data_IF_913853421118
#
_entry.id   IF_913853421118
#
_cell.length_a   1.000
_cell.length_b   1.000
_cell.length_c   1.000
_cell.angle_alpha   90.00
_cell.angle_beta   90.00
_cell.angle_gamma   90.00
#
_symmetry.space_group_name_H-M   'P 1'
#
loop_
_entity.id
_entity.type
_entity.pdbx_description
1 polymer ?
#
# COMPACT_ATOMS: atom_id res chain seq x y z
N UNK A 1 -7.09 3.38 -2.08
CA UNK A 1 -8.09 3.75 -3.27
C UNK A 1 -9.22 4.25 -2.68
N UNK A 2 -10.34 3.21 -2.26
CA UNK A 2 -11.48 3.73 -1.85
C UNK A 2 -11.97 4.39 -0.42
N UNK A 3 -11.15 4.02 0.70
CA UNK A 3 -11.17 4.78 1.80
C UNK A 3 -10.99 6.83 1.18
N UNK A 4 -9.47 6.08 0.59
CA UNK A 4 -9.20 7.60 0.21
C UNK A 4 -9.99 8.69 -0.77
N UNK A 5 -11.07 7.68 -1.45
CA UNK A 5 -12.25 8.38 -1.86
C UNK A 5 -13.09 8.57 -1.31
N UNK A 6 -13.80 8.25 -0.11
CA UNK A 6 -14.38 7.95 0.88
C UNK A 6 -14.00 9.78 1.72
N UNK A 7 -12.84 9.57 2.30
CA UNK A 7 -12.10 10.82 2.73
C UNK A 7 -12.12 11.86 2.21
N UNK A 8 -12.48 12.31 0.48
CA UNK A 8 -12.49 13.11 -0.26
C UNK A 8 -13.78 13.40 -0.44
N UNK A 9 -14.69 12.90 -1.24
CA UNK A 9 -16.58 12.54 -0.79
C UNK A 9 -16.70 13.70 0.55
N UNK A 10 -16.40 13.22 1.58
CA UNK A 10 -16.81 13.47 2.86
C UNK A 10 -16.26 14.42 3.13
N UNK A 11 -15.48 15.12 2.96
CA UNK A 11 -14.49 16.38 3.04
C UNK A 11 -13.97 16.07 4.10
N UNK A 12 -12.91 14.65 4.90
CA UNK A 12 -12.70 14.57 6.30
C UNK A 12 -11.03 14.55 5.87
N UNK A 13 -10.25 15.30 4.42
CA UNK A 13 -8.66 14.89 4.34
C UNK A 13 -8.29 16.04 5.39
N UNK A 14 -9.02 17.06 5.87
CA UNK A 14 -8.12 17.91 6.65
C UNK A 14 -8.64 17.23 8.56
N UNK A 15 -9.28 16.14 8.44
CA UNK A 15 -9.76 15.99 9.99
C UNK A 15 -8.59 15.98 10.73
N UNK A 16 -7.28 15.24 10.76
CA UNK A 16 -6.66 14.89 11.05
C UNK A 16 -5.29 15.95 10.51
N UNK A 17 -4.94 17.34 11.31
CA UNK A 17 -3.99 18.35 11.34
C UNK A 17 -2.60 17.93 11.10
N UNK A 18 -2.46 16.83 11.56
CA UNK A 18 -1.15 16.63 11.97
C UNK A 18 -1.09 15.05 11.03
N UNK A 19 0.42 15.12 11.10
CA UNK A 19 1.19 13.94 10.62
C UNK A 19 2.41 13.51 11.14
N UNK A 20 2.68 12.06 11.62
CA UNK A 20 1.87 11.34 11.58
C UNK A 20 1.14 10.40 12.81
N UNK A 21 0.94 11.48 13.68
CA UNK A 21 -0.15 11.41 14.74
C UNK A 21 -1.49 12.29 13.85
N UNK A 22 -2.58 12.15 15.22
CA UNK A 22 -3.99 12.86 14.86
C UNK A 22 -4.19 13.34 16.02
N UNK A 23 -4.06 14.59 15.95
CA UNK A 23 -4.50 15.12 17.25
C UNK A 23 -3.37 15.17 18.29
N UNK A 24 -2.18 14.84 18.18
CA UNK A 24 -1.22 14.15 19.02
C UNK A 24 -1.05 12.73 19.40
N UNK A 25 -2.05 12.33 18.89
CA UNK A 25 -2.19 10.87 19.76
C UNK A 25 -2.19 9.74 18.67
N UNK A 26 -1.92 8.70 18.61
CA UNK A 26 -1.58 7.95 17.17
C UNK A 26 -3.31 6.51 17.16
N UNK A 27 -3.95 6.49 18.17
CA UNK A 27 -5.34 6.58 18.12
C UNK A 27 -6.06 7.40 18.63
N UNK A 28 -6.88 8.59 18.51
CA UNK A 28 -7.26 9.88 18.39
C UNK A 28 -9.32 9.34 19.18
N UNK A 29 -9.99 10.25 19.42
CA UNK A 29 -11.14 10.44 19.60
C UNK A 29 -11.85 10.26 18.80
N UNK A 30 -12.43 8.79 18.23
CA UNK A 30 -12.90 8.36 17.03
C UNK A 30 -14.47 8.64 17.03
N UNK A 31 -14.83 9.45 17.81
CA UNK A 31 -16.60 9.63 18.12
C UNK A 31 -16.64 11.14 17.24
N UNK A 32 -15.48 11.61 16.47
CA UNK A 32 -16.02 12.31 15.25
C UNK A 32 -15.55 11.38 14.22
N UNK A 33 -17.19 11.10 13.15
CA UNK A 33 -17.27 10.12 11.85
C UNK A 33 -15.91 10.91 10.89
N UNK A 34 -15.78 12.13 10.94
CA UNK A 34 -14.84 12.44 10.03
C UNK A 34 -13.25 11.87 10.07
N UNK A 35 -12.80 12.14 11.37
CA UNK A 35 -11.71 11.84 12.48
C UNK A 35 -11.44 10.65 12.08
N UNK A 36 -12.56 9.82 12.27
CA UNK A 36 -12.74 7.98 12.25
C UNK A 36 -12.14 7.48 10.74
N UNK A 37 -12.83 8.36 9.95
CA UNK A 37 -12.66 8.00 8.55
C UNK A 37 -11.14 8.17 7.56
N UNK A 38 -10.99 9.71 8.41
CA UNK A 38 -9.34 9.85 8.09
C UNK A 38 -8.06 8.92 8.64
N UNK A 39 -8.59 8.38 9.69
CA UNK A 39 -7.55 7.61 10.56
C UNK A 39 -7.57 6.10 10.21
N UNK A 40 -9.18 5.54 9.80
CA UNK A 40 -9.17 4.34 9.74
C UNK A 40 -8.35 4.20 7.93
N UNK A 41 -8.42 5.15 6.78
CA UNK A 41 -7.65 5.32 5.82
C UNK A 41 -6.23 5.20 6.01
N UNK A 42 -5.48 5.98 7.06
CA UNK A 42 -4.16 6.18 7.49
C UNK A 42 -3.74 4.63 8.15
N UNK A 43 -4.70 3.77 8.55
CA UNK A 43 -4.40 2.43 9.55
C UNK A 43 -4.71 1.69 8.26
N UNK A 44 -5.12 1.93 7.45
CA UNK A 44 -5.22 0.93 6.02
C UNK A 44 -4.01 1.07 5.22
N UNK A 45 -3.35 2.30 4.89
CA UNK A 45 -2.35 2.70 4.18
C UNK A 45 -0.91 1.96 5.16
N UNK A 46 -0.94 1.69 6.62
CA UNK A 46 0.12 0.93 7.71
C UNK A 46 -0.31 -0.09 7.02
N UNK A 47 -1.25 -1.08 7.01
CA UNK A 47 -1.71 -2.39 6.56
C UNK A 47 -1.00 -2.80 5.33
N UNK A 48 -0.98 -1.98 4.27
CA UNK A 48 -0.97 -1.78 3.03
C UNK A 48 0.89 -2.28 2.73
N UNK A 49 1.44 -1.36 3.49
CA UNK A 49 3.02 -1.52 3.35
C UNK A 49 3.44 -2.59 4.21
N UNK A 50 2.83 -3.15 5.31
CA UNK A 50 3.29 -4.42 5.53
C UNK A 50 2.91 -5.27 4.95
N UNK A 51 1.66 -5.01 4.38
CA UNK A 51 1.61 -6.56 3.79
C UNK A 51 2.62 -6.99 2.45
N UNK A 52 2.43 -5.17 1.11
CA UNK A 52 3.97 -5.20 0.47
C UNK A 52 5.54 -5.62 0.65
N UNK A 53 5.68 -5.43 2.28
CA UNK A 53 7.03 -5.50 2.82
C UNK A 53 6.88 -7.21 3.20
N UNK A 54 6.08 -8.10 3.47
CA UNK A 54 5.90 -9.21 3.35
C UNK A 54 5.98 -9.70 1.95
N UNK A 55 5.15 -9.43 1.07
CA UNK A 55 5.29 -10.08 -0.40
C UNK A 55 6.72 -9.43 -0.62
N UNK A 56 7.32 -8.57 -0.51
CA UNK A 56 8.61 -8.78 -0.96
C UNK A 56 9.89 -9.69 -0.47
N UNK A 57 9.90 -9.86 1.10
CA UNK A 57 10.13 -10.59 1.80
C UNK A 57 9.90 -12.20 0.92
N UNK A 58 9.02 -12.52 1.39
CA UNK A 58 8.25 -13.81 0.61
C UNK A 58 8.84 -13.55 -0.83
N UNK A 59 8.87 -12.75 -1.94
CA UNK A 59 9.26 -12.73 -3.58
C UNK A 59 11.03 -13.12 -3.15
N UNK A 60 11.84 -12.32 -2.53
CA UNK A 60 13.23 -12.62 -1.97
C UNK A 60 13.87 -14.11 -1.40
N UNK A 61 13.05 -14.38 -0.83
CA UNK A 61 12.66 -15.71 -0.22
C UNK A 61 12.84 -17.15 -1.32
N UNK A 62 11.25 -17.23 -2.04
CA UNK A 62 10.83 -18.14 -2.87
C UNK A 62 11.00 -17.91 -4.23
N UNK A 63 10.77 -16.70 -4.57
CA UNK A 63 10.80 -16.17 -6.41
C UNK A 63 12.13 -15.48 -6.85
N UNK A 64 13.84 -15.79 -5.46
CA UNK A 64 14.72 -15.09 -6.05
C UNK A 64 15.18 -15.26 -7.43
N UNK A 65 14.81 -16.83 -7.95
CA UNK A 65 15.42 -16.78 -9.54
C UNK A 65 14.33 -15.89 -10.39
N UNK A 66 13.03 -15.30 -10.27
CA UNK A 66 12.32 -14.54 -11.08
C UNK A 66 12.63 -13.00 -10.70
N UNK A 67 13.81 -12.46 -11.23
CA UNK A 67 14.02 -11.05 -11.23
C UNK A 67 12.80 -10.48 -11.51
N UNK A 68 12.13 -10.48 -12.25
CA UNK A 68 10.73 -9.73 -13.05
C UNK A 68 9.96 -9.62 -11.62
N UNK A 69 9.38 -10.27 -10.92
CA UNK A 69 9.11 -10.91 -9.26
C UNK A 69 9.62 -9.97 -8.25
N UNK A 70 10.88 -10.41 -8.17
CA UNK A 70 11.82 -9.32 -7.01
C UNK A 70 11.58 -8.14 -7.68
N UNK A 71 12.39 -7.56 -8.46
CA UNK A 71 11.79 -6.24 -9.27
C UNK A 71 10.53 -5.60 -8.88
N UNK A 72 9.19 -6.05 -9.18
CA UNK A 72 8.06 -5.30 -9.29
C UNK A 72 7.53 -5.31 -7.97
N UNK A 73 8.06 -6.12 -6.97
CA UNK A 73 7.81 -5.93 -5.36
C UNK A 73 8.72 -5.15 -4.68
N UNK A 74 9.76 -4.86 -5.17
CA UNK A 74 10.59 -3.66 -4.56
C UNK A 74 10.14 -2.50 -5.25
N UNK A 75 9.69 -2.52 -6.57
CA UNK A 75 9.28 -1.05 -7.23
C UNK A 75 8.37 -0.42 -6.77
N UNK A 76 7.15 -1.70 -6.39
CA UNK A 76 5.83 -1.22 -5.45
C UNK A 76 5.80 -0.77 -3.81
N UNK A 77 7.18 -1.11 -2.96
CA UNK A 77 7.53 -0.55 -1.69
C UNK A 77 7.87 0.45 -1.50
N UNK A 78 8.72 0.73 -3.17
CA UNK A 78 9.43 2.45 -3.18
C UNK A 78 8.06 3.15 -3.88
N UNK A 79 8.03 2.83 -4.74
CA UNK A 79 6.25 3.66 -4.70
C UNK A 79 5.68 3.97 -3.44
N UNK A 80 5.45 2.83 -3.24
CA UNK A 80 4.38 3.44 -1.50
C UNK A 80 4.81 3.66 -0.91
N UNK A 81 6.37 4.64 -0.36
CA UNK A 81 7.05 5.04 0.03
C UNK A 81 6.80 6.82 -0.73
N UNK A 82 6.68 6.64 -2.29
CA UNK A 82 6.45 8.09 -2.27
C UNK A 82 5.12 8.70 -2.66
N UNK A 83 4.21 7.32 -2.23
CA UNK A 83 2.61 7.30 -1.87
C UNK A 83 1.96 7.96 -0.70
N UNK A 84 2.97 7.73 0.43
CA UNK A 84 2.70 8.21 1.92
C UNK A 84 3.16 9.35 2.06
N UNK A 85 4.35 9.82 1.21
CA UNK A 85 4.75 11.57 1.27
C UNK A 85 3.64 12.26 0.74
N UNK A 86 3.37 11.72 -0.84
CA UNK A 86 2.26 12.71 -1.28
C UNK A 86 0.67 12.63 -0.49
N UNK A 87 0.75 11.51 0.56
CA UNK A 87 -0.43 11.74 1.49
C UNK A 87 -0.01 12.53 2.54
N UNK A 88 1.25 13.19 2.97
CA UNK A 88 1.42 13.73 4.20
C UNK A 88 1.54 15.29 3.73
N UNK A 89 2.04 15.62 2.22
CA UNK A 89 1.45 16.32 1.75
C UNK A 89 0.53 16.96 1.29
N UNK A 90 -0.65 16.35 1.11
CA UNK A 90 -2.19 16.51 0.78
C UNK A 90 -2.78 17.49 2.60
N UNK A 91 -1.71 17.08 3.45
CA UNK A 91 -2.32 17.94 4.65
C UNK A 91 -1.86 19.27 4.91
N UNK A 92 -0.36 19.26 4.36
CA UNK A 92 0.22 20.75 4.91
C UNK A 92 0.32 21.57 3.55
N UNK A 93 -0.35 20.83 1.72
CA UNK A 93 -0.72 21.58 0.95
C UNK A 93 -1.81 22.42 1.02
N UNK A 94 -2.56 22.01 2.08
CA UNK A 94 -4.81 22.29 1.97
C UNK A 94 -5.34 21.40 1.08
N UNK A 95 -4.92 20.39 0.96
CA UNK A 95 -5.53 19.50 0.24
C UNK A 95 -5.41 20.46 -2.02
N UNK A 96 -4.24 20.98 -1.75
CA UNK A 96 -3.91 21.04 -2.82
C UNK A 96 -4.55 20.67 -4.26
N UNK A 97 -4.83 20.96 -5.69
CA UNK A 97 -5.37 19.61 -6.54
C UNK A 97 -4.64 18.97 -6.93
N UNK A 98 -3.12 19.60 -7.37
CA UNK A 98 -2.21 19.15 -7.53
C UNK A 98 -1.50 17.87 -7.05
N UNK A 99 -1.24 18.06 -6.04
CA UNK A 99 -0.85 16.84 -4.75
C UNK A 99 -2.15 15.84 -4.72
N UNK A 100 -3.36 16.07 -4.47
CA UNK A 100 -4.21 15.15 -4.31
C UNK A 100 -4.50 14.26 -5.44
N UNK A 101 -4.34 14.93 -6.84
CA UNK A 101 -4.63 14.22 -8.01
C UNK A 101 -3.36 13.16 -8.13
N UNK A 102 -1.99 13.59 -7.89
CA UNK A 102 -1.09 13.21 -8.04
C UNK A 102 -0.67 12.02 -6.66
N UNK A 103 -0.89 12.08 -5.61
CA UNK A 103 -1.04 10.94 -4.89
C UNK A 103 -2.61 9.50 -5.51
N UNK A 104 -3.63 10.53 -5.82
CA UNK A 104 -4.76 9.06 -6.57
C UNK A 104 -3.83 8.36 -7.87
N UNK A 105 -3.17 9.12 -8.45
CA UNK A 105 -2.57 8.84 -9.86
C UNK A 105 -1.65 7.68 -9.37
N UNK A 106 -0.57 7.95 -8.26
CA UNK A 106 0.54 7.09 -7.91
C UNK A 106 -0.44 5.75 -6.98
N UNK A 107 -1.20 6.38 -6.40
CA UNK A 107 -1.97 5.10 -5.36
C UNK A 107 -2.58 3.94 -6.57
N UNK A 108 -3.15 4.33 -8.29
CA UNK A 108 -4.09 3.58 -8.50
C UNK A 108 -2.06 2.35 -9.38
N UNK A 109 -1.33 3.50 -9.56
CA UNK A 109 -0.03 2.50 -10.08
C UNK A 109 0.60 1.63 -9.15
N UNK A 110 0.51 1.77 -7.75
CA UNK A 110 0.80 0.94 -6.77
C UNK A 110 -0.05 0.00 -6.89
N UNK A 111 -1.30 0.39 -6.95
CA UNK A 111 -2.60 -0.89 -6.99
C UNK A 111 -2.32 -1.96 -8.11
N UNK A 112 -2.15 -1.18 -8.96
CA UNK A 112 -2.15 -2.10 -10.85
C UNK A 112 -0.54 -2.75 -10.61
N UNK A 113 0.18 -3.09 -10.10
CA UNK A 113 1.92 -3.19 -9.82
C UNK A 113 1.65 -4.44 -8.85
N UNK A 114 0.68 -4.36 -7.35
CA UNK A 114 0.30 -5.01 -6.86
C UNK A 114 -0.40 -6.36 -7.53
N UNK A 115 -1.64 -5.75 -8.24
CA UNK A 115 -2.00 -6.66 -8.82
C UNK A 115 -1.84 -7.52 -10.19
N UNK A 116 -0.68 -7.25 -10.60
CA UNK A 116 0.47 -7.46 -11.45
C UNK A 116 1.28 -8.86 -10.81
N UNK A 117 1.85 -7.90 -9.56
CA UNK A 117 2.95 -8.96 -8.74
C UNK A 117 1.72 -10.61 -8.27
N UNK A 118 0.87 -9.78 -7.77
CA UNK A 118 -0.24 -11.37 -7.37
C UNK A 118 -0.61 -12.21 -8.82
N UNK A 119 -0.65 -11.80 -9.67
CA UNK A 119 -1.23 -12.67 -11.20
C UNK A 119 0.16 -13.37 -11.55
N UNK A 120 1.43 -12.49 -11.27
CA UNK A 120 2.24 -13.93 -11.49
C UNK A 120 2.78 -14.61 -11.03
N UNK A 121 3.01 -14.62 -9.57
CA UNK A 121 3.11 -15.35 -7.98
C UNK A 121 1.89 -16.32 -8.47
N UNK A 122 0.83 -16.23 -9.16
CA UNK A 122 0.30 -17.65 -9.25
C UNK A 122 0.44 -18.03 -10.50
N UNK A 123 0.44 -17.44 -11.42
CA UNK A 123 1.12 -18.09 -12.45
C UNK A 123 2.68 -18.85 -12.74
N UNK A 124 3.18 -17.96 -12.02
CA UNK A 124 4.70 -18.64 -12.03
C UNK A 124 4.85 -19.26 -10.86
N UNK A 125 4.57 -20.84 -10.21
CA UNK A 125 4.84 -21.09 -8.39
C UNK A 125 6.30 -20.94 -8.42
N UNK A 126 6.65 -21.21 -7.10
CA UNK A 126 8.27 -21.12 -6.82
C UNK A 126 8.86 -22.86 -7.28
N UNK A 127 10.01 -22.81 -7.44
CA UNK A 127 10.94 -23.84 -7.81
C UNK A 127 10.62 -25.23 -7.23
N UNK A 128 10.06 -24.85 -5.90
CA UNK A 128 9.80 -25.90 -4.58
C UNK A 128 8.57 -27.18 -4.82
N UNK A 129 8.25 -26.92 -5.82
CA UNK A 129 6.62 -27.78 -6.13
C UNK A 129 7.28 -29.37 -7.45
N UNK A 130 8.65 -28.93 -7.11
CA UNK A 130 9.03 -30.39 -7.66
C UNK A 130 8.94 -31.82 -6.71
N UNK A 131 8.07 -32.66 -6.56
CA UNK A 131 7.87 -33.54 -5.77
C UNK A 131 8.98 -34.66 -6.14
N UNK A 132 9.30 -35.53 -4.96
CA UNK A 132 10.35 -36.39 -5.22
C UNK A 132 9.87 -37.59 -6.33
N UNK A 133 10.89 -37.27 -7.32
CA UNK A 133 10.92 -38.75 -8.31
C UNK A 133 10.41 -39.94 -7.57
N UNK A 134 9.09 -40.55 -7.97
CA UNK A 134 8.78 -41.82 -8.14
C UNK A 134 9.86 -42.87 -8.85
N UNK A 135 10.72 -43.40 -7.86
CA UNK A 135 11.67 -44.11 -8.23
C UNK A 135 10.56 -45.53 -8.60
N UNK A 136 10.66 -46.16 -9.80
CA UNK A 136 10.20 -47.46 -10.03
C UNK A 136 10.88 -48.25 -9.54
N UNK A 137 10.12 -49.22 -8.90
CA UNK A 137 11.07 -50.80 -8.48
C UNK A 137 10.35 -51.85 -9.05
#
# INVERSE_FOLDING_TARGET
>A
MVLGGAVKALGAGLACPDWPLCHGAVVPNLADPLIAIEWVHRAVALATGLILLATLVLALLWFRADRVVVLLASMSLVALGAQITLGALTIVSRLDPVVVTSHLALATAVFASALVLAVLTVVRPPETSAAPAETPG
#
